data_IF_737604900741
#
_entry.id   IF_737604900741
#
_cell.length_a   1.000
_cell.length_b   1.000
_cell.length_c   1.000
_cell.angle_alpha   90.00
_cell.angle_beta   90.00
_cell.angle_gamma   90.00
#
_symmetry.space_group_name_H-M   'P 1'
#
loop_
_entity.id
_entity.type
_entity.pdbx_description
1 polymer ?
#
# COMPACT_ATOMS: atom_id res chain seq x y z
N UNK A 1 -20.20 17.12 3.78
CA UNK A 1 -20.41 18.07 2.60
C UNK A 1 -18.74 17.75 1.76
N UNK A 2 -19.11 17.69 0.13
CA UNK A 2 -18.59 17.24 -0.68
C UNK A 2 -17.84 18.46 -1.35
N UNK A 3 -16.16 18.64 -1.37
CA UNK A 3 -15.39 19.55 -1.55
C UNK A 3 -14.05 18.92 -3.03
N UNK A 4 -14.59 20.18 -3.93
CA UNK A 4 -13.36 19.87 -4.82
C UNK A 4 -11.76 20.64 -4.61
N UNK A 5 -10.61 19.41 -4.39
CA UNK A 5 -9.58 20.36 -3.72
C UNK A 5 -8.51 19.62 -4.78
N UNK A 6 -7.12 19.95 -4.32
CA UNK A 6 -5.64 19.02 -4.49
C UNK A 6 -6.05 18.38 -3.27
N UNK A 7 -5.21 17.20 -3.43
CA UNK A 7 -4.48 15.62 -2.24
C UNK A 7 -3.43 15.76 -2.79
N UNK A 8 -2.70 16.00 -1.91
CA UNK A 8 -1.18 14.91 -1.73
C UNK A 8 -1.22 14.53 -0.38
N UNK A 9 -0.80 12.79 -0.29
CA UNK A 9 -0.78 12.55 1.03
C UNK A 9 -0.52 10.75 0.86
N UNK A 10 0.73 10.48 2.26
CA UNK A 10 0.82 9.60 2.33
C UNK A 10 0.25 8.80 3.32
N UNK A 11 -0.66 9.18 3.75
CA UNK A 11 -1.76 8.69 5.23
C UNK A 11 -3.02 8.56 4.54
N UNK A 12 -3.14 7.14 3.90
CA UNK A 12 -4.36 7.28 3.60
C UNK A 12 -4.65 5.57 3.24
N UNK A 13 -5.97 4.75 3.91
CA UNK A 13 -6.24 3.63 4.05
C UNK A 13 -7.16 3.08 3.11
N UNK A 14 -7.15 1.88 2.98
CA UNK A 14 -7.82 1.11 1.71
C UNK A 14 -8.49 0.29 2.90
N UNK A 15 -9.92 0.48 2.66
CA UNK A 15 -11.42 0.02 3.18
C UNK A 15 -11.85 -1.04 3.13
N UNK A 16 -12.04 -2.05 3.07
CA UNK A 16 -12.70 -2.74 2.45
C UNK A 16 -14.40 -2.67 2.93
N UNK A 17 -14.99 -3.43 1.23
CA UNK A 17 -16.76 -3.06 1.58
C UNK A 17 -17.20 -4.21 0.60
N UNK A 18 -18.48 -4.95 0.83
CA UNK A 18 -19.25 -5.65 0.66
C UNK A 18 -20.47 -5.06 0.51
N UNK A 19 -21.15 -5.28 -0.91
CA UNK A 19 -22.08 -4.10 -1.31
C UNK A 19 -22.62 -5.30 -2.90
N UNK A 20 -24.10 -5.05 -2.94
CA UNK A 20 -24.39 -5.48 -4.18
C UNK A 20 -24.01 -4.51 -5.18
N UNK A 21 -23.75 -5.18 -5.81
CA UNK A 21 -23.78 -4.74 -7.17
C UNK A 21 -24.98 -4.09 -8.22
N UNK A 22 -25.56 -2.62 -8.46
CA UNK A 22 -26.69 -2.42 -8.79
C UNK A 22 -26.83 -2.73 -10.85
N UNK A 23 -25.60 -2.76 -11.42
CA UNK A 23 -25.63 -3.43 -12.76
C UNK A 23 -25.66 -4.80 -12.88
N UNK A 24 -25.39 -5.66 -11.99
CA UNK A 24 -25.10 -7.39 -12.45
C UNK A 24 -26.32 -7.97 -11.16
N UNK A 25 -25.97 -7.77 -9.83
CA UNK A 25 -26.54 -7.73 -8.88
C UNK A 25 -25.89 -9.10 -8.01
N UNK A 26 -24.88 -8.83 -8.24
CA UNK A 26 -24.02 -9.96 -7.73
C UNK A 26 -23.29 -9.05 -6.14
N UNK A 27 -23.46 -9.71 -5.05
CA UNK A 27 -22.57 -8.99 -4.28
C UNK A 27 -20.94 -9.27 -4.33
N UNK A 28 -20.25 -7.88 -4.55
CA UNK A 28 -19.19 -7.31 -5.26
C UNK A 28 -18.20 -6.91 -3.70
N UNK A 29 -17.33 -7.87 -3.54
CA UNK A 29 -15.95 -7.08 -2.87
C UNK A 29 -15.31 -6.26 -3.79
N UNK A 30 -15.25 -4.82 -3.10
CA UNK A 30 -14.52 -3.77 -3.36
C UNK A 30 -13.56 -2.76 -2.11
N UNK A 31 -13.69 -1.37 -2.27
CA UNK A 31 -12.76 -0.92 -1.58
C UNK A 31 -12.90 0.37 -1.63
N UNK A 32 -12.81 1.34 -0.57
CA UNK A 32 -12.54 2.66 -0.05
C UNK A 32 -11.61 3.03 -0.18
N UNK A 33 -11.00 4.47 -0.37
CA UNK A 33 -9.83 5.08 0.07
C UNK A 33 -10.37 6.10 0.91
N UNK A 34 -9.57 6.05 2.42
CA UNK A 34 -10.06 7.31 3.41
C UNK A 34 -8.32 7.93 3.54
N UNK A 35 -8.38 9.44 3.40
CA UNK A 35 -7.45 10.16 3.60
C UNK A 35 -7.08 10.44 4.78
N UNK A 36 -6.07 10.47 5.39
CA UNK A 36 -5.75 10.97 6.50
C UNK A 36 -5.24 12.21 7.30
N UNK A 37 -5.46 12.80 8.75
CA UNK A 37 -5.40 14.20 8.86
C UNK A 37 -4.13 15.03 8.63
N UNK A 38 -2.98 13.75 8.43
CA UNK A 38 -1.90 14.69 7.90
C UNK A 38 -1.30 15.14 6.52
N UNK A 39 -2.83 14.52 5.45
CA UNK A 39 -2.64 14.95 4.41
C UNK A 39 -2.71 16.52 4.05
N UNK A 40 -2.18 16.72 2.72
CA UNK A 40 -2.24 17.96 2.41
C UNK A 40 -3.15 18.59 1.67
N UNK A 41 -3.76 19.64 1.49
CA UNK A 41 -4.97 20.37 0.42
C UNK A 41 -4.70 21.24 -0.01
N UNK A 42 -5.05 21.57 -0.78
CA UNK A 42 -5.25 22.86 -1.36
C UNK A 42 -6.61 23.09 -2.35
N UNK A 43 -6.99 24.57 -3.14
CA UNK A 43 -7.81 24.94 -3.62
C UNK A 43 -7.40 23.94 -4.99
N UNK A 44 -8.96 23.53 -5.59
CA UNK A 44 -8.83 23.23 -6.78
C UNK A 44 -8.65 24.08 -7.99
N UNK A 45 -8.53 23.83 -9.25
CA UNK A 45 -8.89 25.00 -10.36
C UNK A 45 -7.01 25.55 -10.65
N UNK A 46 -5.93 24.84 -10.86
CA UNK A 46 -4.90 25.21 -11.70
C UNK A 46 -4.15 24.28 -12.31
N UNK A 47 -3.80 24.87 -13.54
CA UNK A 47 -3.22 24.65 -14.45
C UNK A 47 -1.83 23.30 -13.82
N UNK A 48 -0.91 22.46 -15.20
CA UNK A 48 0.14 21.65 -14.68
C UNK A 48 1.32 22.67 -14.32
N UNK A 49 1.66 24.05 -14.66
CA UNK A 49 2.82 24.61 -13.94
C UNK A 49 2.49 24.97 -12.51
N UNK A 50 1.42 24.92 -11.86
CA UNK A 50 1.44 25.78 -10.55
C UNK A 50 1.64 25.40 -9.74
N UNK A 51 1.25 23.60 -9.50
CA UNK A 51 1.29 22.61 -8.56
C UNK A 51 2.67 22.78 -7.52
N UNK A 52 3.53 23.20 -8.41
CA UNK A 52 4.93 23.43 -7.07
C UNK A 52 4.98 24.67 -6.10
N UNK A 53 4.18 25.71 -7.19
CA UNK A 53 4.35 27.08 -5.94
C UNK A 53 2.84 26.91 -5.22
N UNK A 54 1.86 25.42 -4.98
CA UNK A 54 0.83 26.02 -4.24
C UNK A 54 1.06 25.81 -2.88
N UNK A 55 0.22 26.82 -2.52
CA UNK A 55 -0.07 26.59 -0.94
C UNK A 55 -0.91 25.47 0.09
N UNK A 56 -0.02 24.26 0.15
CA UNK A 56 -0.64 23.39 0.83
C UNK A 56 -1.06 23.61 2.12
N UNK A 57 -2.10 23.53 2.63
CA UNK A 57 -2.76 23.24 3.86
C UNK A 57 -3.13 22.33 4.72
N UNK A 58 -2.68 21.63 5.59
CA UNK A 58 -2.84 20.40 6.33
C UNK A 58 -4.29 19.81 6.43
N UNK A 59 -4.88 19.17 5.86
CA UNK A 59 -6.28 18.78 6.08
C UNK A 59 -7.22 18.82 7.32
N UNK A 60 -6.51 18.17 8.43
CA UNK A 60 -6.63 18.30 9.60
C UNK A 60 -7.75 16.90 9.79
N UNK A 61 -8.63 16.52 9.01
CA UNK A 61 -9.26 15.39 9.47
C UNK A 61 -9.03 13.72 8.62
N UNK A 62 -9.99 13.08 8.68
CA UNK A 62 -9.94 12.06 8.05
C UNK A 62 -11.19 12.16 7.08
N UNK A 63 -10.98 11.47 5.79
CA UNK A 63 -12.11 12.18 4.56
C UNK A 63 -12.15 10.77 3.78
N UNK A 64 -13.32 10.54 3.39
CA UNK A 64 -13.90 9.28 2.45
C UNK A 64 -13.13 10.03 1.16
N UNK A 65 -12.62 9.47 -0.02
CA UNK A 65 -11.99 10.11 -1.11
C UNK A 65 -13.23 9.10 -2.19
N UNK A 66 -13.99 10.22 -2.50
CA UNK A 66 -14.96 9.80 -3.44
C UNK A 66 -14.55 9.71 -5.11
N UNK A 67 -13.90 10.74 -4.97
CA UNK A 67 -12.96 10.59 -6.50
C UNK A 67 -11.46 10.76 -6.60
N UNK A 68 -10.18 10.58 -7.12
CA UNK A 68 -8.97 11.37 -7.58
C UNK A 68 -9.22 10.87 -8.91
N UNK A 69 -8.95 12.26 -9.26
CA UNK A 69 -8.43 12.36 -10.88
C UNK A 69 -7.76 13.67 -11.20
N UNK A 70 -7.46 13.92 -12.65
CA UNK A 70 -6.81 14.70 -12.35
C UNK A 70 -5.25 14.06 -13.67
N UNK A 71 -4.21 14.58 -12.75
CA UNK A 71 -2.58 13.57 -12.84
C UNK A 71 -2.70 12.55 -12.43
N UNK A 72 -3.37 11.41 -13.06
CA UNK A 72 -3.89 9.92 -12.88
C UNK A 72 -2.27 9.32 -12.78
N UNK A 73 -1.11 9.58 -13.47
CA UNK A 73 0.06 8.73 -13.87
C UNK A 73 0.51 8.39 -12.29
N UNK A 74 0.59 9.08 -11.39
CA UNK A 74 1.16 7.81 -9.94
C UNK A 74 0.04 7.20 -9.39
N UNK A 75 -1.06 7.51 -9.77
CA UNK A 75 -2.36 6.68 -9.09
C UNK A 75 -2.30 5.71 -9.75
N UNK A 76 -2.56 5.38 -10.87
CA UNK A 76 -2.67 4.35 -11.83
C UNK A 76 -1.51 3.07 -11.14
N UNK A 77 -0.38 3.88 -11.85
CA UNK A 77 1.05 3.24 -11.33
C UNK A 77 0.81 2.25 -10.02
N UNK A 78 -0.08 3.15 -8.68
CA UNK A 78 0.46 2.76 -7.61
C UNK A 78 -0.57 1.86 -6.94
N UNK A 79 -1.93 2.61 -7.55
CA UNK A 79 -3.25 1.85 -7.43
C UNK A 79 -3.59 1.03 -7.60
N UNK A 80 -3.59 1.23 -9.32
CA UNK A 80 -4.10 0.27 -10.21
C UNK A 80 -3.29 -1.01 -9.97
N UNK A 81 -1.87 -0.95 -10.55
CA UNK A 81 -1.02 -1.95 -10.62
C UNK A 81 -1.50 -3.12 -9.24
N UNK A 82 -1.21 -2.49 -8.13
CA UNK A 82 -1.56 -3.30 -6.74
C UNK A 82 -3.03 -3.87 -6.60
N UNK A 83 -4.10 -2.64 -6.92
CA UNK A 83 -5.28 -2.81 -6.76
C UNK A 83 -6.75 -2.99 -7.80
N UNK A 84 -6.14 -3.26 -8.89
CA UNK A 84 -6.68 -3.67 -10.32
C UNK A 84 -8.30 -4.37 -10.01
N UNK A 85 -8.57 -5.14 -9.11
CA UNK A 85 -9.84 -6.32 -9.16
C UNK A 85 -10.70 -4.88 -8.17
N UNK A 86 -10.31 -3.83 -7.69
CA UNK A 86 -11.29 -2.86 -7.03
C UNK A 86 -11.17 -1.17 -7.70
N UNK A 87 -10.22 -1.31 -8.41
CA UNK A 87 -10.58 0.08 -8.84
C UNK A 87 -9.84 0.19 -10.25
N UNK A 88 -10.68 0.93 -11.21
CA UNK A 88 -10.11 1.61 -12.76
C UNK A 88 -9.72 2.75 -12.56
N UNK A 89 -9.12 3.75 -13.78
CA UNK A 89 -9.00 4.54 -14.13
C UNK A 89 -10.33 4.59 -15.17
N UNK A 90 -11.43 5.93 -15.39
CA UNK A 90 -12.22 6.10 -16.60
C UNK A 90 -12.84 7.50 -16.45
N UNK A 91 -12.76 7.95 -17.28
CA UNK A 91 -12.18 9.47 -17.45
C UNK A 91 -11.38 10.43 -17.22
N UNK A 92 -9.84 9.70 -16.91
CA UNK A 92 -9.41 10.29 -16.16
C UNK A 92 -9.21 10.77 -14.22
N UNK A 93 -10.39 9.84 -13.83
CA UNK A 93 -10.93 9.35 -12.79
C UNK A 93 -10.75 8.42 -12.00
N UNK A 94 -9.74 7.98 -10.60
CA UNK A 94 -10.03 6.34 -10.36
C UNK A 94 -11.22 6.68 -9.96
N UNK A 95 -11.93 5.47 -9.86
CA UNK A 95 -13.21 4.87 -9.52
C UNK A 95 -13.08 3.27 -9.42
N UNK A 96 -13.66 3.39 -8.23
CA UNK A 96 -14.18 1.85 -7.56
C UNK A 96 -15.04 1.02 -8.18
N UNK A 97 -14.69 -0.33 -9.13
CA UNK A 97 -15.18 -1.19 -10.06
C UNK A 97 -16.10 -2.13 -8.88
N UNK A 98 -17.34 -2.50 -10.03
CA UNK A 98 -17.72 -4.30 -9.35
C UNK A 98 -16.33 -5.08 -9.71
N UNK A 99 -16.32 -5.99 -8.96
CA UNK A 99 -15.40 -7.38 -9.22
C UNK A 99 -15.73 -8.57 -10.10
N UNK A 100 -17.09 -8.47 -10.57
CA UNK A 100 -17.54 -8.99 -11.05
C UNK A 100 -17.66 -9.17 -13.01
N UNK A 101 -18.52 -7.66 -13.19
CA UNK A 101 -18.79 -6.80 -14.10
C UNK A 101 -18.05 -6.00 -14.42
N UNK A 102 -17.14 -5.33 -14.05
CA UNK A 102 -15.99 -3.76 -13.89
C UNK A 102 -16.84 -2.90 -13.76
N UNK A 103 -17.93 -2.59 -13.85
CA UNK A 103 -18.74 -1.24 -13.61
C UNK A 103 -18.29 -0.41 -13.15
N UNK A 104 -18.63 0.92 -13.26
CA UNK A 104 -18.44 1.64 -11.86
C UNK A 104 -19.21 1.71 -10.78
N UNK A 105 -18.91 1.72 -9.52
CA UNK A 105 -19.66 1.86 -8.42
C UNK A 105 -20.15 3.20 -7.86
N UNK A 106 -21.31 4.06 -7.88
CA UNK A 106 -20.97 5.56 -7.57
C UNK A 106 -20.64 5.61 -5.76
N UNK A 107 -19.85 6.91 -5.40
CA UNK A 107 -19.42 6.57 -4.63
C UNK A 107 -20.52 6.69 -3.17
N UNK A 108 -21.69 7.37 -3.56
CA UNK A 108 -23.11 7.39 -2.89
C UNK A 108 -23.11 6.25 -2.01
N UNK A 109 -22.86 4.75 -3.31
CA UNK A 109 -23.85 3.39 -2.48
C UNK A 109 -22.49 2.59 -1.88
N UNK A 110 -21.28 3.08 -1.61
CA UNK A 110 -20.32 2.62 -0.91
C UNK A 110 -19.77 3.81 0.30
N UNK A 111 -20.35 4.96 0.39
CA UNK A 111 -19.55 5.82 1.48
C UNK A 111 -19.90 5.51 2.93
N UNK A 112 -20.93 4.49 3.02
CA UNK A 112 -21.42 4.84 4.23
C UNK A 112 -20.67 3.17 4.53
N UNK A 113 -20.95 2.66 3.76
CA UNK A 113 -19.83 1.08 3.86
C UNK A 113 -18.60 0.94 4.25
N UNK A 114 -17.93 2.30 3.73
CA UNK A 114 -16.56 2.68 3.93
C UNK A 114 -16.68 2.99 5.35
N UNK A 115 -16.87 4.32 5.28
CA UNK A 115 -16.94 5.36 6.90
C UNK A 115 -16.72 4.14 8.15
N UNK A 116 -17.59 3.70 7.69
CA UNK A 116 -18.56 2.87 8.98
C UNK A 116 -17.39 1.89 8.99
N UNK A 117 -17.14 1.04 8.00
CA UNK A 117 -15.70 0.19 7.96
C UNK A 117 -14.77 0.55 8.42
N UNK A 118 -14.09 1.82 8.58
CA UNK A 118 -12.89 2.25 8.39
C UNK A 118 -13.03 2.83 10.12
N UNK A 119 -14.20 3.39 10.98
CA UNK A 119 -14.12 3.53 12.42
C UNK A 119 -13.98 2.01 12.79
N UNK A 120 -14.57 0.80 12.41
CA UNK A 120 -14.47 -0.15 13.26
C UNK A 120 -13.21 -0.89 12.88
N UNK A 121 -12.75 -0.78 11.64
CA UNK A 121 -11.45 -1.64 11.68
C UNK A 121 -10.40 -0.75 12.15
N UNK A 122 -10.59 0.66 12.57
CA UNK A 122 -9.14 0.83 13.57
C UNK A 122 -9.45 1.07 14.62
N UNK A 123 -11.15 0.97 15.29
CA UNK A 123 -11.44 0.29 16.98
C UNK A 123 -10.35 -0.71 17.00
N UNK A 124 -10.01 -1.91 16.13
CA UNK A 124 -10.03 -2.91 16.43
C UNK A 124 -8.23 -2.94 16.08
N UNK A 125 -7.65 -1.48 15.73
CA UNK A 125 -6.35 -1.76 15.04
C UNK A 125 -5.70 -2.55 13.66
N UNK A 126 -6.94 -2.85 12.68
CA UNK A 126 -6.73 -3.18 11.92
C UNK A 126 -6.37 -2.77 10.67
N UNK A 127 -6.32 -1.17 10.62
CA UNK A 127 -6.32 -0.44 9.64
C UNK A 127 -4.69 -0.66 9.53
N UNK A 128 -4.23 -0.15 8.20
CA UNK A 128 -3.07 -0.28 7.63
C UNK A 128 -3.03 1.08 6.77
N UNK A 129 -1.71 1.94 7.12
CA UNK A 129 -1.65 2.91 6.29
C UNK A 129 -0.71 2.87 5.18
N UNK A 130 -1.22 2.58 4.17
CA UNK A 130 -0.40 2.29 2.78
C UNK A 130 0.78 3.04 2.19
N UNK A 131 1.20 4.29 3.32
CA UNK A 131 2.42 4.97 3.25
C UNK A 131 2.93 5.63 1.52
N UNK A 132 2.13 4.67 0.82
CA UNK A 132 2.29 5.38 -0.63
C UNK A 132 1.69 6.53 -1.09
N UNK A 133 2.79 7.59 -1.95
CA UNK A 133 2.25 8.45 -2.41
C UNK A 133 1.16 9.02 -2.62
N UNK A 134 0.06 9.32 -2.55
CA UNK A 134 -1.13 9.64 -3.50
C UNK A 134 -0.98 11.25 -3.53
N UNK A 135 -1.27 11.60 -5.08
CA UNK A 135 -1.13 13.06 -5.58
C UNK A 135 -2.66 12.86 -6.71
N UNK A 136 -3.26 13.93 -6.33
CA UNK A 136 -4.25 14.18 -7.29
C UNK A 136 -4.61 15.58 -7.64
N UNK A 137 -4.54 16.10 -8.62
CA UNK A 137 -4.94 17.52 -9.10
C UNK A 137 -6.39 17.75 -8.63
N UNK A 138 -7.37 16.61 -8.99
CA UNK A 138 -9.01 17.22 -8.82
C UNK A 138 -9.19 15.66 -8.06
N UNK A 139 -9.51 16.32 -6.68
CA UNK A 139 -10.41 14.94 -5.49
C UNK A 139 -11.56 16.01 -4.94
N UNK A 140 -12.28 14.48 -4.79
CA UNK A 140 -13.53 15.12 -3.99
C UNK A 140 -14.08 13.92 -2.86
N UNK A 141 -13.82 14.78 -1.54
CA UNK A 141 -13.18 14.89 -0.37
C UNK A 141 -15.00 14.64 0.56
N UNK A 142 -15.16 13.65 1.20
CA UNK A 142 -16.13 13.90 2.37
C UNK A 142 -15.55 13.42 3.75
N UNK A 143 -15.92 14.63 4.24
CA UNK A 143 -15.02 14.59 5.73
C UNK A 143 -16.16 13.75 6.74
N UNK A 144 -14.60 13.07 7.69
CA UNK A 144 -15.88 12.39 8.70
C UNK A 144 -16.25 13.59 9.71
N UNK A 145 -17.04 13.48 10.71
CA UNK A 145 -17.62 14.18 11.85
C UNK A 145 -16.52 14.29 12.94
N UNK A 146 -16.28 15.08 12.90
CA UNK A 146 -15.02 16.07 14.22
C UNK A 146 -14.72 14.72 14.77
N UNK A 147 -13.67 14.32 15.62
CA UNK A 147 -13.42 13.56 16.90
C UNK A 147 -13.18 11.76 16.45
N UNK A 148 -13.34 11.66 14.79
CA UNK A 148 -12.94 10.62 14.80
C UNK A 148 -11.14 10.03 14.62
N UNK A 149 -10.49 9.55 15.55
CA UNK A 149 -9.32 9.41 15.86
C UNK A 149 -8.83 7.60 15.93
N UNK A 150 -7.76 7.31 14.87
CA UNK A 150 -7.09 6.07 15.35
C UNK A 150 -5.82 6.19 16.10
N UNK A 151 -5.81 4.88 17.01
CA UNK A 151 -4.25 5.25 17.12
C UNK A 151 -3.68 3.96 16.75
N UNK A 152 -2.16 5.05 15.77
CA UNK A 152 -2.11 4.45 14.82
C UNK A 152 -0.92 2.96 15.60
N UNK A 153 -0.84 2.05 14.77
CA UNK A 153 0.30 0.83 15.20
C UNK A 153 1.64 1.92 15.18
N UNK A 154 2.61 2.12 16.16
CA UNK A 154 3.29 2.64 16.16
C UNK A 154 5.05 1.32 15.69
N UNK A 155 4.00 0.43 15.12
CA UNK A 155 4.98 -0.85 14.54
C UNK A 155 4.70 -0.50 12.74
N UNK A 156 5.78 -0.16 12.38
CA UNK A 156 5.82 0.06 10.71
C UNK A 156 4.96 -0.40 10.07
N UNK A 157 4.77 -1.89 10.16
CA UNK A 157 4.40 -2.55 9.52
C UNK A 157 3.82 -3.26 10.23
N UNK A 158 2.22 -3.65 10.73
CA UNK A 158 1.61 -3.69 11.12
C UNK A 158 0.78 -5.05 11.08
N UNK A 159 0.59 -5.26 9.63
CA UNK A 159 0.16 -6.65 9.13
C UNK A 159 1.08 -7.22 8.32
N UNK A 160 2.14 -7.09 8.32
CA UNK A 160 3.70 -7.78 7.77
C UNK A 160 3.70 -9.07 8.66
N UNK A 161 4.06 -10.24 8.28
CA UNK A 161 4.47 -11.26 8.65
C UNK A 161 6.00 -11.24 8.10
N UNK A 162 7.02 -11.77 9.09
CA UNK A 162 7.83 -12.23 8.29
C UNK A 162 8.02 -13.47 8.07
N UNK A 163 8.49 -13.97 6.66
CA UNK A 163 8.41 -14.85 6.36
C UNK A 163 9.19 -15.78 6.52
N UNK A 164 10.70 -14.98 6.36
CA UNK A 164 12.15 -15.53 6.24
C UNK A 164 12.91 -14.77 6.43
N UNK A 165 14.58 -15.35 6.71
CA UNK A 165 15.46 -14.12 7.21
C UNK A 165 16.48 -15.20 6.72
N UNK A 166 17.18 -14.25 5.27
CA UNK A 166 18.75 -14.35 5.19
C UNK A 166 19.80 -13.97 5.94
N UNK A 167 20.91 -14.63 6.31
CA UNK A 167 22.32 -14.24 6.64
C UNK A 167 22.93 -13.61 5.36
N UNK A 168 23.60 -12.41 5.60
CA UNK A 168 24.15 -11.98 4.48
C UNK A 168 25.62 -11.58 4.72
N UNK A 169 26.52 -11.63 3.64
CA UNK A 169 27.75 -10.85 3.82
C UNK A 169 27.64 -10.06 2.45
N UNK A 170 28.50 -8.62 2.86
CA UNK A 170 29.48 -7.71 1.45
C UNK A 170 30.79 -8.30 1.39
N UNK A 171 30.85 -7.54 -0.03
CA UNK A 171 32.27 -7.75 -0.14
C UNK A 171 33.39 -7.41 0.61
N UNK A 172 33.23 -6.80 1.63
CA UNK A 172 34.39 -6.39 2.51
C UNK A 172 34.23 -7.42 3.67
N UNK A 173 33.19 -8.32 3.84
CA UNK A 173 33.23 -9.33 4.75
C UNK A 173 32.48 -9.07 6.03
N UNK A 174 31.92 -8.20 5.80
CA UNK A 174 30.62 -7.55 6.90
C UNK A 174 29.39 -8.56 7.37
N UNK A 175 28.61 -8.70 7.87
CA UNK A 175 27.61 -9.83 8.13
C UNK A 175 26.78 -8.86 8.73
N UNK A 176 25.23 -9.44 8.46
CA UNK A 176 24.41 -8.89 8.27
C UNK A 176 22.84 -10.29 8.28
N UNK A 177 21.75 -9.44 8.09
CA UNK A 177 20.25 -10.33 8.02
C UNK A 177 19.62 -9.44 6.91
N UNK A 178 19.09 -9.71 6.22
CA UNK A 178 18.07 -9.66 5.31
C UNK A 178 16.69 -10.12 5.76
N UNK A 179 15.87 -9.26 6.08
CA UNK A 179 14.30 -10.25 6.77
C UNK A 179 13.35 -9.99 5.47
N UNK A 180 12.92 -11.44 5.48
CA UNK A 180 12.04 -10.88 3.88
C UNK A 180 10.27 -10.78 4.85
N UNK A 181 9.87 -9.93 4.16
CA UNK A 181 8.25 -9.89 5.75
C UNK A 181 7.33 -10.15 4.15
N UNK A 182 5.83 -10.56 4.25
CA UNK A 182 4.99 -10.19 3.49
C UNK A 182 4.09 -9.69 4.13
N UNK A 183 2.71 -9.05 3.49
CA UNK A 183 1.45 -8.65 4.10
C UNK A 183 0.49 -9.50 3.07
N UNK A 184 -0.29 -10.17 3.41
CA UNK A 184 -1.31 -11.01 2.51
C UNK A 184 -2.50 -10.28 2.49
N UNK A 185 -2.91 -8.59 3.27
CA UNK A 185 -3.69 -7.89 3.02
C UNK A 185 -3.41 -7.48 1.87
N UNK A 186 -2.41 -6.92 1.22
CA UNK A 186 -1.31 -5.90 0.50
C UNK A 186 -1.15 -7.03 -0.38
N UNK A 187 -0.65 -8.01 -0.78
CA UNK A 187 -0.11 -8.71 -0.95
C UNK A 187 1.47 -8.45 -2.15
N UNK A 188 1.73 -7.62 -0.81
CA UNK A 188 3.48 -6.87 -1.19
C UNK A 188 4.37 -7.35 -0.47
N UNK A 189 5.80 -7.60 -0.26
CA UNK A 189 6.91 -7.52 0.27
C UNK A 189 7.43 -6.42 0.69
N UNK A 190 8.24 -6.95 1.71
CA UNK A 190 9.20 -5.35 2.46
C UNK A 190 10.03 -6.63 2.71
N UNK A 191 11.33 -5.63 2.85
CA UNK A 191 12.75 -6.36 2.93
C UNK A 191 13.34 -5.26 4.63
N UNK A 192 13.82 -6.07 5.70
CA UNK A 192 14.55 -5.04 6.79
C UNK A 192 15.96 -5.63 6.29
N UNK A 193 17.17 -4.81 6.51
CA UNK A 193 18.22 -4.80 6.52
C UNK A 193 19.15 -4.52 7.62
N UNK A 194 19.89 -5.51 8.21
CA UNK A 194 20.44 -4.99 9.75
C UNK A 194 21.74 -5.60 9.54
N UNK A 195 22.30 -5.13 10.24
CA UNK A 195 23.96 -5.03 10.09
C UNK A 195 24.36 -6.46 11.35
N UNK A 196 25.46 -6.53 11.68
CA UNK A 196 25.84 -7.70 12.56
C UNK A 196 25.43 -7.73 14.02
N UNK A 197 25.49 -6.41 14.44
CA UNK A 197 24.92 -5.42 15.74
C UNK A 197 23.29 -6.23 15.47
N UNK A 198 22.62 -6.30 14.68
CA UNK A 198 20.79 -6.52 14.78
C UNK A 198 20.50 -4.90 14.26
N UNK A 199 20.96 -3.93 13.96
CA UNK A 199 21.16 -2.32 14.14
C UNK A 199 20.08 -2.87 12.22
N UNK A 200 18.79 -2.34 12.23
CA UNK A 200 18.58 -1.96 10.97
C UNK A 200 19.23 -0.44 10.23
N UNK A 201 19.81 -1.08 8.91
CA UNK A 201 20.50 -0.45 8.49
C UNK A 201 19.56 0.13 6.96
N UNK A 202 18.76 -0.50 6.85
CA UNK A 202 18.02 -0.44 6.09
C UNK A 202 16.70 -0.92 5.71
N UNK A 203 15.52 -0.43 5.24
CA UNK A 203 14.03 -1.05 5.25
C UNK A 203 13.69 -0.26 3.74
N UNK A 204 13.03 -1.19 3.17
CA UNK A 204 12.49 -1.17 1.85
C UNK A 204 10.90 -1.66 1.84
N UNK A 205 9.72 -1.36 1.96
CA UNK A 205 8.28 -1.80 2.04
C UNK A 205 7.59 -1.13 0.34
N UNK A 206 6.55 -1.92 -0.11
CA UNK A 206 5.98 -2.38 -1.29
C UNK A 206 6.29 -2.44 -2.41
N UNK A 207 7.02 -3.90 -2.18
CA UNK A 207 7.64 -4.45 -3.48
C UNK A 207 6.56 -5.22 -3.89
N UNK A 208 5.97 -5.11 -5.06
CA UNK A 208 4.76 -5.91 -5.44
C UNK A 208 5.18 -7.24 -5.82
N UNK A 209 6.51 -7.39 -6.32
CA UNK A 209 7.16 -8.76 -6.68
C UNK A 209 8.36 -9.04 -6.57
N UNK A 210 8.72 -10.19 -5.80
CA UNK A 210 10.26 -10.36 -5.41
C UNK A 210 11.31 -10.34 -6.26
N UNK A 211 10.74 -9.81 -7.49
CA UNK A 211 12.57 -9.67 -8.46
C UNK A 211 12.24 -8.18 -8.14
N UNK A 212 11.49 -7.45 -7.58
CA UNK A 212 12.12 -6.11 -7.18
C UNK A 212 13.15 -5.92 -5.61
N UNK A 213 12.05 -6.83 -4.97
CA UNK A 213 13.33 -7.14 -3.60
C UNK A 213 14.61 -7.87 -4.00
N UNK A 214 14.80 -9.02 -4.74
CA UNK A 214 16.24 -9.35 -5.46
C UNK A 214 16.97 -8.37 -5.81
N UNK A 215 16.50 -7.22 -6.71
CA UNK A 215 17.00 -6.16 -7.07
C UNK A 215 17.93 -5.14 -5.95
N UNK A 216 16.69 -5.10 -5.29
CA UNK A 216 17.10 -4.21 -4.26
C UNK A 216 18.27 -4.82 -3.07
N UNK A 217 18.42 -6.05 -2.69
CA UNK A 217 19.65 -7.20 -2.24
C UNK A 217 20.61 -7.03 -3.04
N UNK A 218 20.34 -6.91 -4.59
CA UNK A 218 21.41 -6.69 -5.16
C UNK A 218 22.18 -5.39 -5.65
N UNK A 219 21.60 -4.62 -5.67
CA UNK A 219 22.15 -2.81 -5.80
C UNK A 219 22.81 -2.28 -4.08
N UNK A 220 22.27 -3.11 -3.32
CA UNK A 220 23.21 -2.91 -1.72
C UNK A 220 24.58 -3.93 -1.72
N UNK A 221 24.78 -4.78 -2.65
CA UNK A 221 26.14 -5.28 -3.12
C UNK A 221 25.68 -6.47 -1.99
N UNK A 222 24.85 -7.24 -1.46
CA UNK A 222 24.79 -7.81 -0.20
C UNK A 222 24.60 -9.72 -1.25
N UNK A 223 25.53 -10.48 -0.73
CA UNK A 223 25.99 -11.74 -0.66
C UNK A 223 24.83 -12.33 -0.02
N UNK A 224 23.73 -13.33 -0.09
CA UNK A 224 22.58 -14.22 0.63
C UNK A 224 23.67 -15.62 0.90
N UNK A 225 23.72 -15.79 1.89
CA UNK A 225 24.39 -16.97 2.40
C UNK A 225 23.61 -18.06 2.88
N UNK A 226 22.84 -17.87 3.67
CA UNK A 226 22.18 -19.01 4.48
C UNK A 226 20.71 -18.73 4.70
N UNK A 227 19.39 -19.12 4.66
CA UNK A 227 18.45 -18.87 4.67
C UNK A 227 17.58 -19.57 5.67
N UNK A 228 16.59 -18.79 6.36
CA UNK A 228 16.12 -19.79 7.50
C UNK A 228 14.62 -19.24 7.46
N UNK A 229 13.63 -20.05 7.93
CA UNK A 229 12.53 -19.70 7.75
C UNK A 229 11.76 -19.13 8.99
N UNK A 230 11.17 -18.22 8.95
CA UNK A 230 10.78 -17.29 10.59
C UNK A 230 9.58 -18.83 11.47
N UNK A 231 8.94 -19.54 10.57
CA UNK A 231 8.27 -20.51 11.02
C UNK A 231 8.29 -21.98 10.27
N UNK A 232 9.30 -22.86 10.79
CA UNK A 232 9.14 -24.28 9.42
C UNK A 232 8.33 -24.98 9.16
N UNK A 233 7.02 -24.72 10.38
CA UNK A 233 5.79 -25.59 9.80
C UNK A 233 5.03 -24.89 9.54
N UNK A 234 4.99 -23.60 8.80
CA UNK A 234 4.17 -22.78 8.47
C UNK A 234 4.01 -22.87 6.89
N UNK A 235 2.82 -23.26 5.89
CA UNK A 235 2.79 -23.76 4.80
C UNK A 235 2.88 -22.45 3.98
N UNK A 236 2.66 -20.72 4.89
CA UNK A 236 3.22 -19.78 4.26
C UNK A 236 4.50 -19.54 4.01
N UNK A 237 5.55 -19.53 4.88
CA UNK A 237 6.68 -19.71 4.88
C UNK A 237 7.63 -20.43 4.30
N UNK A 238 7.05 -21.83 4.02
CA UNK A 238 7.41 -22.63 3.19
C UNK A 238 7.21 -22.12 1.29
N UNK A 239 6.04 -21.73 1.17
CA UNK A 239 5.92 -21.12 0.01
C UNK A 239 6.72 -20.28 -0.64
N UNK A 240 6.62 -18.98 0.72
CA UNK A 240 7.58 -18.11 0.46
C UNK A 240 8.95 -17.96 -0.16
N UNK A 241 9.79 -19.17 1.15
CA UNK A 241 10.70 -19.56 0.06
C UNK A 241 10.84 -19.68 -0.87
N UNK A 242 9.97 -20.95 -1.42
CA UNK A 242 10.29 -21.73 -2.78
C UNK A 242 10.08 -20.39 -3.96
N UNK A 243 9.15 -19.62 -3.99
CA UNK A 243 9.24 -18.25 -4.35
C UNK A 243 10.55 -17.38 -4.37
N UNK A 244 10.93 -17.39 -3.20
CA UNK A 244 12.22 -16.19 -3.07
C UNK A 244 13.26 -16.67 -3.71
N UNK A 245 13.53 -18.13 -4.07
CA UNK A 245 14.47 -19.10 -4.42
C UNK A 245 14.57 -18.86 -5.76
N UNK A 246 13.49 -19.29 -6.12
CA UNK A 246 13.27 -19.02 -7.95
C UNK A 246 13.26 -17.88 -8.24
N UNK A 247 12.55 -16.39 -7.35
CA UNK A 247 13.35 -15.05 -7.72
C UNK A 247 15.15 -15.06 -7.66
N UNK A 248 15.72 -15.52 -6.79
CA UNK A 248 16.70 -15.53 -6.88
C UNK A 248 17.91 -15.97 -8.36
N UNK A 249 17.44 -17.15 -8.39
CA UNK A 249 17.81 -17.91 -9.51
C UNK A 249 17.26 -17.15 -10.71
N UNK A 250 16.58 -16.64 -11.05
CA UNK A 250 16.37 -15.89 -12.36
C UNK A 250 17.19 -14.26 -12.24
N UNK A 251 17.49 -13.60 -10.87
CA UNK A 251 18.60 -12.85 -10.53
C UNK A 251 20.02 -13.13 -10.73
N UNK A 252 20.13 -14.46 -10.82
CA UNK A 252 21.44 -15.35 -11.14
C UNK A 252 22.34 -15.82 -9.72
N UNK A 253 21.58 -15.69 -8.64
CA UNK A 253 22.37 -16.44 -7.28
C UNK A 253 22.06 -18.08 -7.77
N UNK A 254 23.00 -18.83 -7.01
CA UNK A 254 23.14 -20.92 -7.49
C UNK A 254 23.14 -20.97 -6.12
N UNK A 255 22.61 -21.77 -5.85
CA UNK A 255 22.38 -22.62 -4.58
C UNK A 255 23.64 -23.27 -4.68
N UNK A 256 24.47 -23.31 -3.04
CA UNK A 256 25.59 -24.41 -3.16
C UNK A 256 25.15 -26.03 -2.59
N UNK A 257 25.46 -26.74 -3.44
CA UNK A 257 24.46 -28.03 -3.42
C UNK A 257 25.37 -28.92 -2.55
#
# INVERSE_FOLDING_TARGET
MTSHRSLLTKEWYRVPVSIDCPHCGAETRTAGIVAGPSSLVSTAELSAESDVKQAWTRFGAFAFVESLGGRTENIERLVLGRFHNTFSVRNDQLVQICEHCEEGLAPNLIRSGVMNGFVRLGQRRLLVNERLLLFSSVVALTEFACGTWIEECDVPLPDYAMMLTCDTETQDGETGTVELWHSIARNDYAIVVKGHDGRELFRDGLNDDLKEVTTTIGTLGLVLTKLHLAQPSSPYCGLARDLFLEALEHAGYQQET
#
